data_IF_209216034797
#
_entry.id   IF_209216034797
#
_cell.length_a   1.000
_cell.length_b   1.000
_cell.length_c   1.000
_cell.angle_alpha   90.00
_cell.angle_beta   90.00
_cell.angle_gamma   90.00
#
_symmetry.space_group_name_H-M   'P 1'
#
loop_
_entity.id
_entity.type
_entity.pdbx_description
1 polymer ?
#
# COMPACT_ATOMS: atom_id res chain seq x y z
N UNK A 1 -1.91 16.21 -10.15
CA UNK A 1 -1.85 15.00 -9.50
C UNK A 1 -3.11 14.19 -9.02
N UNK A 2 -3.55 13.04 -9.29
CA UNK A 2 -5.13 12.77 -8.79
C UNK A 2 -4.53 12.35 -7.30
N UNK A 3 -5.47 12.92 -6.40
CA UNK A 3 -5.47 12.67 -4.88
C UNK A 3 -5.56 11.07 -4.61
N UNK A 4 -4.78 10.29 -3.84
CA UNK A 4 -4.54 9.10 -3.43
C UNK A 4 -6.03 7.85 -2.94
N UNK A 5 -6.87 8.80 -2.51
CA UNK A 5 -8.42 7.75 -2.49
C UNK A 5 -9.32 7.82 -3.64
N UNK A 6 -9.36 8.21 -4.67
CA UNK A 6 -9.63 8.65 -6.17
C UNK A 6 -8.80 7.94 -6.84
N UNK A 7 -7.56 7.92 -7.04
CA UNK A 7 -6.59 6.64 -7.83
C UNK A 7 -7.01 5.36 -7.56
N UNK A 8 -6.41 4.76 -5.84
CA UNK A 8 -6.79 3.66 -5.03
C UNK A 8 -8.26 3.53 -5.01
N UNK A 9 -9.57 4.15 -5.35
CA UNK A 9 -11.04 3.12 -5.68
C UNK A 9 -10.68 3.26 -7.42
N UNK A 10 -10.46 3.94 -8.12
CA UNK A 10 -10.31 3.82 -10.08
C UNK A 10 -9.20 2.50 -10.05
N UNK A 11 -8.09 2.29 -9.27
CA UNK A 11 -7.14 0.80 -8.93
C UNK A 11 -8.06 -0.37 -8.87
N UNK A 12 -8.58 0.03 -7.53
CA UNK A 12 -9.73 -1.65 -6.75
C UNK A 12 -10.84 -1.74 -7.42
N UNK A 13 -11.35 -1.14 -8.63
CA UNK A 13 -12.58 -1.51 -9.41
C UNK A 13 -12.69 -3.02 -9.95
N UNK A 14 -13.73 -3.80 -9.18
CA UNK A 14 -13.51 -4.90 -9.47
C UNK A 14 -13.07 -6.15 -8.03
N UNK A 15 -12.17 -5.42 -7.50
CA UNK A 15 -11.37 -5.91 -6.55
C UNK A 15 -12.83 -6.82 -5.19
N UNK A 16 -12.21 -7.76 -5.07
CA UNK A 16 -12.43 -8.41 -3.85
C UNK A 16 -13.30 -7.58 -2.58
N UNK A 17 -14.35 -7.12 -2.29
CA UNK A 17 -14.82 -5.80 -1.09
C UNK A 17 -14.00 -6.50 0.03
N UNK A 18 -13.97 -6.98 0.37
CA UNK A 18 -12.82 -7.35 1.70
C UNK A 18 -11.65 -6.81 1.91
N UNK A 19 -11.07 -7.08 0.80
CA UNK A 19 -9.65 -6.89 0.14
C UNK A 19 -9.18 -5.47 0.33
N UNK A 20 -10.32 -4.74 -0.54
CA UNK A 20 -10.91 -3.47 -1.11
C UNK A 20 -10.80 -2.43 0.33
N UNK A 21 -11.96 -2.83 1.11
CA UNK A 21 -12.14 -2.03 2.28
C UNK A 21 -11.04 -2.01 3.38
N UNK A 22 -10.05 -3.49 3.54
CA UNK A 22 -8.86 -3.68 4.92
C UNK A 22 -7.99 -2.28 3.78
N UNK A 23 -7.53 -3.01 2.20
CA UNK A 23 -6.36 -1.28 1.81
C UNK A 23 -6.77 -0.12 2.05
N UNK A 24 -8.20 0.15 2.03
CA UNK A 24 -8.17 1.32 2.37
C UNK A 24 -8.59 1.78 3.70
N UNK A 25 -8.50 1.12 4.79
CA UNK A 25 -8.32 1.27 6.28
C UNK A 25 -7.01 1.90 6.45
N UNK A 26 -5.83 1.17 5.74
CA UNK A 26 -4.15 1.57 5.80
C UNK A 26 -4.36 3.05 4.80
N UNK A 27 -5.14 3.53 4.24
CA UNK A 27 -4.68 4.82 3.85
C UNK A 27 -5.36 5.74 4.66
N UNK A 28 -6.80 5.73 5.12
CA UNK A 28 -8.08 6.01 6.06
C UNK A 28 -6.79 7.91 6.92
N UNK A 29 -5.77 7.55 7.34
CA UNK A 29 -4.69 8.30 7.86
C UNK A 29 -3.92 9.21 7.20
N UNK A 30 -4.43 9.01 5.71
CA UNK A 30 -3.20 10.07 4.70
C UNK A 30 -4.07 11.54 4.87
N UNK A 31 -2.97 12.32 4.81
CA UNK A 31 -3.76 13.92 4.82
C UNK A 31 -4.28 13.83 3.33
N UNK A 32 -5.17 14.93 3.28
CA UNK A 32 -5.93 15.05 1.84
C UNK A 32 -5.01 15.59 1.16
N UNK A 33 -4.88 15.51 -0.38
CA UNK A 33 -3.99 15.59 -1.13
C UNK A 33 -2.59 14.78 -0.96
N UNK A 34 -2.40 14.25 -0.17
CA UNK A 34 -0.83 13.51 -0.57
C UNK A 34 -0.71 12.75 -1.92
N UNK A 35 -0.02 12.98 -1.95
CA UNK A 35 0.19 12.02 -3.88
C UNK A 35 0.02 10.52 -3.72
N UNK A 36 -0.62 9.73 -4.52
CA UNK A 36 -1.02 8.38 -4.36
C UNK A 36 0.11 7.91 -4.52
N UNK A 37 0.99 7.88 -4.79
CA UNK A 37 2.99 6.68 -4.63
C UNK A 37 3.24 6.77 -2.82
N UNK A 38 3.24 8.64 -2.74
CA UNK A 38 3.70 8.54 -0.94
C UNK A 38 2.53 8.25 -0.25
N UNK A 39 1.33 7.79 -0.72
CA UNK A 39 0.04 7.66 0.47
C UNK A 39 0.02 6.10 0.54
N UNK A 40 0.21 5.55 -0.81
CA UNK A 40 0.72 4.17 -0.94
C UNK A 40 1.76 3.75 -0.40
N UNK A 41 3.37 3.98 -0.50
CA UNK A 41 3.75 3.39 0.51
C UNK A 41 3.79 3.59 1.63
N UNK A 42 3.17 4.44 2.38
CA UNK A 42 2.88 4.38 3.73
C UNK A 42 1.84 3.34 4.25
N UNK A 43 0.60 3.43 3.28
CA UNK A 43 0.08 2.41 3.83
C UNK A 43 0.27 0.88 3.61
N UNK A 44 0.81 0.62 2.73
CA UNK A 44 1.85 -0.44 2.69
C UNK A 44 2.56 -0.90 4.06
N UNK A 45 3.84 0.12 4.08
CA UNK A 45 4.57 -0.27 5.16
C UNK A 45 3.68 -0.24 6.84
N UNK A 46 2.80 0.42 6.77
CA UNK A 46 1.57 0.37 8.02
C UNK A 46 1.13 -1.37 7.66
N UNK A 47 0.51 -1.63 6.89
CA UNK A 47 0.00 -2.97 6.40
C UNK A 47 0.72 -3.82 6.86
N UNK A 48 2.10 -4.15 6.37
CA UNK A 48 3.44 -4.85 6.43
C UNK A 48 2.98 -4.79 8.00
N UNK A 49 3.75 -3.66 8.91
CA UNK A 49 3.85 -3.69 10.15
C UNK A 49 2.72 -4.44 11.04
N UNK A 50 1.38 -4.27 10.64
CA UNK A 50 0.45 -4.74 11.65
C UNK A 50 0.45 -6.61 11.29
N UNK A 51 0.67 -6.81 10.16
CA UNK A 51 0.82 -8.43 9.64
C UNK A 51 2.07 -9.05 10.61
N UNK A 52 3.31 -8.42 10.69
CA UNK A 52 4.46 -8.74 11.61
C UNK A 52 4.33 -8.74 12.96
N UNK A 53 3.47 -7.99 13.57
CA UNK A 53 3.05 -8.14 14.73
C UNK A 53 2.20 -9.10 15.15
N UNK A 54 1.37 -10.05 14.19
CA UNK A 54 0.27 -10.92 15.26
C UNK A 54 1.25 -12.16 14.14
N UNK A 55 1.65 -12.61 14.32
CA UNK A 55 2.34 -13.46 12.84
C UNK A 55 1.43 -14.95 12.60
N UNK A 56 0.31 -15.00 13.72
CA UNK A 56 -0.78 -16.32 13.32
C UNK A 56 -1.99 -16.27 13.34
N UNK A 57 -3.06 -14.70 12.98
CA UNK A 57 -3.86 -15.06 12.97
C UNK A 57 -4.53 -15.03 11.43
N UNK A 58 -5.49 -15.66 10.82
CA UNK A 58 -6.31 -15.28 10.22
C UNK A 58 -6.64 -13.94 9.75
N UNK A 59 -6.95 -13.23 10.52
CA UNK A 59 -6.65 -11.65 10.79
C UNK A 59 -5.89 -11.48 10.30
N UNK A 60 -4.06 -12.41 10.40
CA UNK A 60 -3.10 -11.81 9.57
C UNK A 60 -2.81 -12.16 8.35
N UNK A 61 -3.79 -12.98 7.80
CA UNK A 61 -3.89 -13.53 6.06
C UNK A 61 -4.36 -12.05 5.80
N UNK A 62 -5.72 -11.33 5.90
CA UNK A 62 -6.01 -10.72 5.19
C UNK A 62 -5.31 -9.12 5.39
N UNK A 63 -4.88 -8.57 6.37
CA UNK A 63 -3.53 -7.72 6.70
C UNK A 63 -2.29 -8.05 5.74
N UNK A 64 -1.88 -9.66 5.60
CA UNK A 64 -0.79 -9.70 4.48
C UNK A 64 -1.22 -9.46 3.07
N UNK A 65 -2.27 -9.83 2.85
CA UNK A 65 -2.78 -9.21 1.19
C UNK A 65 -3.16 -8.02 1.08
N UNK A 66 -3.74 -7.31 2.40
CA UNK A 66 -3.78 -6.23 2.12
C UNK A 66 -2.18 -5.19 1.49
N UNK A 67 -1.03 -5.45 2.65
CA UNK A 67 0.13 -5.32 2.29
C UNK A 67 0.18 -5.56 0.90
N UNK A 68 0.40 -6.44 0.23
CA UNK A 68 1.22 -7.12 -1.07
C UNK A 68 0.27 -6.12 -1.81
N UNK A 69 -0.76 -5.91 -2.32
CA UNK A 69 -1.99 -5.36 -2.90
C UNK A 69 -1.32 -3.94 -2.77
N UNK A 70 -1.47 -3.24 -1.60
CA UNK A 70 -0.76 -1.84 -1.87
C UNK A 70 0.58 -1.86 -2.14
N UNK A 71 1.68 -2.54 -1.79
CA UNK A 71 3.10 -2.47 -2.36
C UNK A 71 2.89 -2.52 -3.82
N UNK A 72 2.01 -3.29 -4.54
CA UNK A 72 1.60 -3.63 -5.66
C UNK A 72 1.37 -2.32 -6.55
N UNK A 73 0.21 -1.69 -5.71
CA UNK A 73 -0.64 -0.15 -6.24
C UNK A 73 0.32 0.98 -6.40
N UNK A 74 1.39 0.82 -5.01
CA UNK A 74 2.78 1.61 -4.52
C UNK A 74 3.38 1.39 -5.90
N UNK A 75 3.78 0.36 -6.40
CA UNK A 75 4.91 0.21 -7.22
C UNK A 75 4.44 0.95 -8.85
N UNK A 76 2.90 0.51 -8.73
CA UNK A 76 2.11 0.79 -10.22
C UNK A 76 1.86 2.69 -10.20
N UNK A 77 1.77 2.83 -9.07
CA UNK A 77 2.01 4.49 -8.78
C UNK A 77 2.96 5.69 -9.11
N UNK A 78 4.22 4.79 -8.90
CA UNK A 78 5.36 5.00 -9.08
C UNK A 78 5.83 4.43 -10.51
N UNK A 79 5.62 4.07 -11.22
CA UNK A 79 5.43 3.32 -12.71
C UNK A 79 4.98 4.57 -13.51
N UNK A 80 3.65 4.90 -13.44
CA UNK A 80 2.78 5.73 -13.92
C UNK A 80 3.29 7.01 -14.03
N UNK A 81 3.65 7.95 -13.05
CA UNK A 81 4.17 9.01 -12.63
C UNK A 81 5.87 9.16 -13.10
N UNK A 82 6.77 8.14 -12.59
CA UNK A 82 8.05 8.15 -12.99
C UNK A 82 8.68 7.09 -12.45
N UNK A 83 8.15 6.04 -14.12
CA UNK A 83 9.43 5.08 -14.46
C UNK A 83 10.92 4.63 -14.28
N UNK A 84 11.30 5.80 -14.33
CA UNK A 84 12.98 5.77 -13.87
C UNK A 84 13.32 5.24 -12.67
N UNK A 85 12.72 5.99 -11.93
CA UNK A 85 12.69 6.08 -10.29
C UNK A 85 11.98 4.81 -9.65
N UNK A 86 11.40 4.25 -10.20
CA UNK A 86 11.03 2.90 -9.81
C UNK A 86 11.93 1.89 -8.74
N UNK A 87 12.97 1.86 -9.47
CA UNK A 87 14.36 0.99 -9.37
C UNK A 87 14.47 1.17 -7.54
N UNK A 88 14.60 2.99 -7.43
CA UNK A 88 15.07 3.47 -5.73
C UNK A 88 13.33 3.42 -4.76
N UNK A 89 12.94 3.30 -5.50
CA UNK A 89 11.57 3.23 -4.86
C UNK A 89 11.35 1.77 -4.59
N UNK A 90 11.48 0.74 -5.42
CA UNK A 90 11.37 -0.68 -4.77
C UNK A 90 12.61 -0.29 -3.51
N UNK A 91 13.54 -0.20 -3.87
CA UNK A 91 14.55 -0.15 -2.70
C UNK A 91 13.84 -0.13 -1.15
N UNK A 92 13.45 1.12 -1.36
CA UNK A 92 12.48 1.89 -0.31
C UNK A 92 11.68 1.33 0.65
N UNK A 93 10.74 0.40 -0.31
CA UNK A 93 10.03 -0.42 0.54
C UNK A 93 10.81 -1.82 0.73
N UNK A 94 11.26 -2.55 0.41
CA UNK A 94 12.36 -3.66 0.74
C UNK A 94 12.94 -2.77 1.96
N UNK A 95 13.25 -2.17 2.30
CA UNK A 95 14.21 -1.26 3.40
C UNK A 95 13.31 -1.27 4.45
N UNK A 96 12.07 -0.40 4.18
CA UNK A 96 10.87 -0.97 5.23
C UNK A 96 10.51 -1.79 5.64
N UNK A 97 10.24 -2.95 4.81
CA UNK A 97 9.95 -4.20 5.20
C UNK A 97 10.95 -5.40 5.80
N UNK A 98 12.42 -4.64 5.70
CA UNK A 98 13.82 -5.40 6.30
C UNK A 98 13.84 -4.74 7.73
N UNK A 99 13.25 -3.63 8.14
CA UNK A 99 13.13 -2.69 8.95
C UNK A 99 12.13 -3.05 10.62
N UNK A 100 11.47 -3.83 9.95
CA UNK A 100 10.17 -4.61 10.88
C UNK A 100 10.39 -5.46 11.69
N UNK A 101 12.01 -6.32 10.76
CA UNK A 101 12.32 -7.54 12.20
C UNK A 101 13.31 -7.29 12.79
#
# INVERSE_FOLDING_TARGET
>A
MTGSTAWFRAECAGAPPVLAARAASFLAGEPEGTDAEVALERAAARALGATLAVPNDRAAAIDLLAADALITLALKARAASDPARLGEFAASLRQAGGRIR
#
